data_IF_771452540982
#
_entry.id   IF_771452540982
#
_cell.length_a   1.000
_cell.length_b   1.000
_cell.length_c   1.000
_cell.angle_alpha   90.00
_cell.angle_beta   90.00
_cell.angle_gamma   90.00
#
_symmetry.space_group_name_H-M   'P 1'
#
loop_
_entity.id
_entity.type
_entity.pdbx_description
1 polymer ?
#
# COMPACT_ATOMS: atom_id res chain seq x y z
N UNK A 1 -5.37 10.70 1.06
CA UNK A 1 -5.03 9.73 -0.41
C UNK A 1 -2.90 10.42 -0.27
N UNK A 2 -2.32 8.80 -0.14
CA UNK A 2 -0.99 8.87 0.37
C UNK A 2 -0.46 8.44 -0.82
N UNK A 3 0.97 9.11 -1.34
CA UNK A 3 1.52 8.52 -1.84
C UNK A 3 2.55 7.94 -1.70
N UNK A 4 3.02 6.53 -2.19
CA UNK A 4 3.90 5.67 -1.49
C UNK A 4 5.06 4.92 -2.77
N UNK A 5 6.19 5.69 -3.10
CA UNK A 5 7.58 5.25 -4.01
C UNK A 5 8.49 4.63 -3.13
N UNK A 6 8.74 3.90 -4.06
CA UNK A 6 9.99 2.81 -3.54
C UNK A 6 10.39 2.07 -4.22
N UNK A 7 11.62 0.80 -4.75
CA UNK A 7 12.01 0.20 -5.19
C UNK A 7 11.04 -1.15 -6.30
N UNK A 8 11.56 -0.97 -6.97
CA UNK A 8 10.42 -2.35 -7.78
C UNK A 8 11.01 -3.88 -7.58
N UNK A 9 12.20 -3.48 -6.91
CA UNK A 9 13.02 -4.99 -6.62
C UNK A 9 14.23 -4.34 -5.26
N UNK A 10 12.87 -5.15 -4.35
CA UNK A 10 13.55 -5.02 -2.61
C UNK A 10 13.53 -6.38 -2.09
N UNK A 11 13.92 -6.21 -1.12
CA UNK A 11 14.45 -7.41 -0.39
C UNK A 11 13.00 -8.19 0.65
N UNK A 12 12.82 -9.36 1.35
CA UNK A 12 12.20 -9.38 2.14
C UNK A 12 11.73 -9.08 3.12
N UNK A 13 12.95 -8.31 3.61
CA UNK A 13 12.44 -7.33 4.81
C UNK A 13 11.54 -6.33 4.69
N UNK A 14 12.28 -5.39 3.74
CA UNK A 14 11.74 -4.29 3.00
C UNK A 14 10.11 -4.58 2.47
N UNK A 15 10.05 -5.60 1.96
CA UNK A 15 8.50 -5.81 1.61
C UNK A 15 7.74 -6.09 2.33
N UNK A 16 8.03 -7.29 3.42
CA UNK A 16 7.38 -6.87 4.64
C UNK A 16 7.14 -5.90 5.62
N UNK A 17 8.02 -4.78 5.72
CA UNK A 17 7.62 -3.20 6.06
C UNK A 17 6.68 -2.59 5.18
N UNK A 18 6.89 -2.54 3.63
CA UNK A 18 6.27 -1.66 3.35
C UNK A 18 4.84 -2.51 3.16
N UNK A 19 4.31 -3.61 3.54
CA UNK A 19 2.96 -4.09 3.70
C UNK A 19 2.55 -3.82 5.44
N UNK A 20 3.35 -3.76 6.20
CA UNK A 20 3.03 -3.14 7.81
C UNK A 20 2.77 -1.90 7.73
N UNK A 21 3.71 -0.84 6.86
CA UNK A 21 3.56 0.45 6.62
C UNK A 21 2.38 0.74 6.05
N UNK A 22 1.59 0.03 5.01
CA UNK A 22 0.42 -0.05 4.41
C UNK A 22 -0.84 -0.62 4.83
N UNK A 23 -0.47 -1.87 6.10
CA UNK A 23 -1.86 -2.21 7.20
C UNK A 23 -2.05 -0.75 8.01
N UNK A 24 -1.22 0.15 8.15
CA UNK A 24 -1.14 1.28 9.41
C UNK A 24 -2.20 2.01 8.75
N UNK A 25 -1.52 2.52 7.22
CA UNK A 25 -2.06 3.29 6.77
C UNK A 25 -3.53 3.17 6.60
N UNK A 26 -3.75 1.67 6.35
CA UNK A 26 -5.21 1.10 6.15
C UNK A 26 -6.42 1.18 7.48
N UNK A 27 -5.65 0.95 8.42
CA UNK A 27 -6.16 0.86 9.72
C UNK A 27 -6.52 3.01 10.21
N UNK A 28 -6.64 3.49 9.33
CA UNK A 28 -6.45 5.21 9.82
C UNK A 28 -7.53 5.48 8.37
N UNK A 29 -7.97 4.19 7.31
CA UNK A 29 -9.01 5.14 6.50
C UNK A 29 -8.15 5.49 4.89
N UNK A 30 -6.61 5.44 5.04
CA UNK A 30 -6.23 6.58 3.98
C UNK A 30 -5.79 5.47 2.92
N UNK A 31 -6.29 6.24 1.69
CA UNK A 31 -5.97 6.01 1.01
C UNK A 31 -4.63 5.68 -0.28
N UNK A 32 -4.11 4.63 -0.77
CA UNK A 32 -2.74 4.73 -1.50
C UNK A 32 -2.79 4.74 -2.72
N UNK A 33 -1.84 5.50 -3.55
CA UNK A 33 -1.11 5.69 -5.05
C UNK A 33 0.22 5.50 -4.99
N UNK A 34 0.15 4.82 -5.81
CA UNK A 34 1.84 4.36 -6.17
C UNK A 34 1.90 4.36 -7.79
N UNK A 35 3.19 3.79 -8.02
CA UNK A 35 3.44 4.23 -9.50
C UNK A 35 3.40 2.79 -10.25
N UNK A 36 2.70 2.30 -10.09
CA UNK A 36 2.58 0.44 -10.63
C UNK A 36 3.46 -0.13 -10.68
N UNK A 37 3.66 -1.76 -10.44
CA UNK A 37 4.76 -2.39 -9.88
C UNK A 37 4.92 -3.63 -8.92
N UNK A 38 5.50 -4.52 -8.60
CA UNK A 38 6.16 -5.03 -7.78
C UNK A 38 6.99 -4.22 -6.76
N UNK A 39 7.41 -4.99 -5.52
CA UNK A 39 8.17 -4.81 -4.72
C UNK A 39 7.62 -3.29 -4.00
N UNK A 40 7.98 -2.46 -3.72
CA UNK A 40 7.08 -1.27 -2.40
C UNK A 40 6.34 -0.44 -3.16
N UNK A 41 6.59 -0.89 -4.44
CA UNK A 41 4.94 0.00 -4.99
C UNK A 41 3.91 -1.18 -5.13
N UNK A 42 3.71 -2.34 -5.14
CA UNK A 42 2.35 -3.56 -4.82
C UNK A 42 2.79 -3.38 -2.88
N UNK A 43 3.59 -3.87 -2.24
CA UNK A 43 3.26 -4.08 -0.88
C UNK A 43 2.38 -3.22 -0.15
N UNK A 44 2.63 -1.74 -0.21
CA UNK A 44 1.47 -1.11 0.74
C UNK A 44 0.24 -0.94 0.78
N UNK A 45 0.11 -1.39 -0.93
CA UNK A 45 -1.64 -1.45 -1.24
C UNK A 45 -1.64 -3.03 -0.53
N UNK A 46 -1.02 -4.35 -0.73
CA UNK A 46 -1.74 -5.33 -0.34
C UNK A 46 -1.77 -4.76 1.45
N UNK A 47 -0.98 -4.43 1.68
CA UNK A 47 -0.99 -3.82 3.98
C UNK A 47 -2.48 -3.26 3.75
N UNK A 48 -3.11 -2.56 3.01
CA UNK A 48 -4.03 -1.27 2.98
C UNK A 48 -5.36 -1.96 3.22
N UNK A 49 -5.14 -3.29 2.10
CA UNK A 49 -6.47 -4.18 1.92
C UNK A 49 -6.88 -4.64 3.52
N UNK A 50 -5.92 -5.17 3.94
CA UNK A 50 -6.28 -5.92 5.48
C UNK A 50 -6.66 -4.67 6.23
N UNK A 51 -6.17 -3.58 6.31
CA UNK A 51 -6.01 -2.88 7.54
C UNK A 51 -7.53 -2.27 7.24
N UNK A 52 -7.69 -1.49 5.81
CA UNK A 52 -9.26 -1.34 5.12
C UNK A 52 -10.49 -1.70 6.15
N UNK A 53 -9.97 -3.53 5.34
CA UNK A 53 -11.51 -4.58 5.97
C UNK A 53 -10.89 -4.23 7.08
N UNK A 54 -10.31 -4.62 7.88
CA UNK A 54 -10.69 -4.26 9.44
C UNK A 54 -11.74 -3.16 9.76
N UNK A 55 -11.07 -2.05 9.83
CA UNK A 55 -12.13 -0.86 9.60
C UNK A 55 -13.18 -1.14 8.90
N UNK A 56 -13.82 -1.73 8.55
CA UNK A 56 -14.89 -1.56 7.35
C UNK A 56 -14.86 -0.88 6.51
N UNK A 57 -14.05 0.03 5.91
CA UNK A 57 -13.68 1.15 4.94
C UNK A 57 -14.31 0.68 3.65
N UNK A 58 -15.24 1.32 3.07
CA UNK A 58 -16.14 0.74 1.77
C UNK A 58 -15.50 1.92 0.65
N UNK A 59 -14.72 2.84 0.82
CA UNK A 59 -14.56 4.29 -0.11
C UNK A 59 -12.83 4.02 0.09
N UNK A 60 -12.24 2.81 -0.26
CA UNK A 60 -11.04 2.76 -0.37
C UNK A 60 -10.20 2.76 -1.63
N UNK A 61 -9.62 3.75 -2.07
CA UNK A 61 -9.11 3.84 -3.22
C UNK A 61 -7.53 3.08 -3.52
N UNK A 62 -7.35 2.57 -4.60
CA UNK A 62 -5.61 2.18 -4.74
C UNK A 62 -5.51 2.53 -6.15
N UNK A 63 -4.72 3.62 -6.23
CA UNK A 63 -4.34 4.62 -7.19
C UNK A 63 -3.13 3.79 -8.05
N UNK A 64 -3.42 3.26 -9.12
CA UNK A 64 -1.85 3.28 -9.60
C UNK A 64 -1.60 4.26 -10.99
N UNK A 65 -0.54 5.10 -10.99
CA UNK A 65 0.12 6.13 -12.34
C UNK A 65 1.37 5.26 -12.55
N UNK A 66 1.20 5.13 -13.95
CA UNK A 66 2.04 4.77 -15.14
C UNK A 66 2.13 5.68 -16.38
N UNK A 67 3.54 5.70 -17.37
CA UNK A 67 3.46 5.73 -18.18
C UNK A 67 3.49 5.14 -19.66
#
# INVERSE_FOLDING_TARGET
LVVCWGGHSINGVEYQYTREVGNELGLRELNICTGCGPGAMEGPMKGAAIGHAKQRYTEQRYLGLTE
#
